data_IF_468786098618
#
_entry.id   IF_468786098618
#
_cell.length_a   1.000
_cell.length_b   1.000
_cell.length_c   1.000
_cell.angle_alpha   90.00
_cell.angle_beta   90.00
_cell.angle_gamma   90.00
#
_symmetry.space_group_name_H-M   'P 1'
#
loop_
_entity.id
_entity.type
_entity.pdbx_description
1 polymer ?
#
# COMPACT_ATOMS: atom_id res chain seq x y z
N UNK A 1 7.76 -11.17 6.86
CA UNK A 1 8.07 -9.54 7.59
C UNK A 1 6.56 -9.22 7.19
N UNK A 2 6.35 -8.09 7.86
CA UNK A 2 5.22 -7.47 7.60
C UNK A 2 5.66 -5.73 7.34
N UNK A 3 5.23 -5.13 6.62
CA UNK A 3 5.80 -3.51 6.51
C UNK A 3 4.10 -2.94 6.58
N UNK A 4 4.06 -1.56 7.38
CA UNK A 4 2.98 -0.59 7.32
C UNK A 4 3.46 0.65 7.17
N UNK A 5 3.19 1.46 6.13
CA UNK A 5 2.87 2.70 5.55
C UNK A 5 2.10 3.48 5.59
N UNK A 6 1.43 4.71 7.01
CA UNK A 6 0.88 5.88 6.89
C UNK A 6 1.61 7.11 6.45
N UNK A 7 1.96 7.42 5.08
CA UNK A 7 2.10 8.60 4.68
C UNK A 7 0.89 9.42 4.57
N UNK A 8 1.43 10.68 4.58
CA UNK A 8 0.81 12.02 4.55
C UNK A 8 -0.46 11.70 3.41
N UNK A 9 -1.56 12.22 3.86
CA UNK A 9 -2.78 12.09 3.49
C UNK A 9 -2.72 13.15 1.88
N UNK A 10 -2.32 14.27 1.80
CA UNK A 10 -2.16 15.21 1.16
C UNK A 10 -0.87 14.61 -0.44
N UNK A 11 -0.37 13.49 -0.43
CA UNK A 11 0.06 12.48 -1.06
C UNK A 11 -0.72 12.47 -3.03
N UNK A 12 -0.39 12.59 -3.53
CA UNK A 12 -0.72 12.49 -4.77
C UNK A 12 -1.10 10.82 -5.34
N UNK A 13 -2.10 10.49 -5.81
CA UNK A 13 -1.72 8.62 -6.63
C UNK A 13 -0.90 8.53 -6.60
N UNK A 14 0.30 9.17 -7.74
CA UNK A 14 1.56 8.87 -7.47
C UNK A 14 2.35 8.70 -6.91
N UNK A 15 2.61 9.47 -5.83
CA UNK A 15 3.72 9.20 -4.56
C UNK A 15 2.89 7.86 -3.78
N UNK A 16 1.71 7.74 -3.57
CA UNK A 16 0.79 6.43 -3.28
C UNK A 16 1.85 5.23 -3.94
N UNK A 17 1.77 5.26 -4.98
CA UNK A 17 2.44 3.59 -5.98
C UNK A 17 4.00 3.55 -5.87
N UNK A 18 4.10 4.96 -5.64
CA UNK A 18 5.62 4.55 -5.38
C UNK A 18 6.47 3.56 -3.98
N UNK A 19 5.14 3.84 -3.48
CA UNK A 19 5.63 2.64 -2.11
C UNK A 19 5.76 1.57 -2.55
N UNK A 20 4.59 0.51 -2.80
CA UNK A 20 4.68 -0.61 -2.88
C UNK A 20 5.69 -0.61 -4.07
N UNK A 21 5.86 -0.26 -4.98
CA UNK A 21 7.12 0.11 -5.88
C UNK A 21 8.42 -0.24 -5.45
N UNK A 22 8.61 0.52 -4.53
CA UNK A 22 9.93 0.80 -4.02
C UNK A 22 10.12 -0.56 -3.05
N UNK A 23 9.45 -0.53 -2.16
CA UNK A 23 9.25 -2.00 -1.31
C UNK A 23 9.52 -3.60 -1.81
N UNK A 24 8.97 -3.87 -3.25
CA UNK A 24 8.88 -5.15 -4.01
C UNK A 24 10.25 -4.84 -4.91
N UNK A 25 10.59 -3.50 -5.37
CA UNK A 25 12.04 -3.66 -5.93
C UNK A 25 13.69 -3.78 -5.12
N UNK A 26 13.34 -3.29 -4.15
CA UNK A 26 14.32 -3.23 -2.79
C UNK A 26 14.13 -4.85 -2.29
N UNK A 27 13.17 -5.38 -2.49
CA UNK A 27 13.04 -6.80 -1.85
C UNK A 27 13.13 -6.70 -0.07
N UNK A 28 12.74 -5.60 0.47
CA UNK A 28 12.33 -5.16 1.64
C UNK A 28 11.38 -6.20 2.30
N UNK A 29 10.40 -6.84 1.90
CA UNK A 29 9.66 -8.04 2.17
C UNK A 29 10.12 -9.28 1.87
N UNK A 30 10.20 -10.25 2.67
CA UNK A 30 10.42 -11.63 2.64
C UNK A 30 8.83 -12.82 2.12
N UNK A 31 9.47 -13.53 1.37
CA UNK A 31 8.54 -14.56 0.97
C UNK A 31 7.61 -14.60 1.79
N UNK A 32 6.13 -14.41 1.44
CA UNK A 32 4.60 -14.96 2.10
C UNK A 32 4.73 -13.00 2.74
N UNK A 33 5.59 -12.14 2.73
CA UNK A 33 5.81 -11.13 3.56
C UNK A 33 4.36 -9.93 3.09
N UNK A 34 3.74 -9.38 4.28
CA UNK A 34 2.52 -8.03 3.68
C UNK A 34 3.19 -6.59 3.84
N UNK A 35 2.44 -5.88 3.29
CA UNK A 35 2.89 -4.30 3.31
C UNK A 35 1.23 -4.15 3.07
N UNK A 36 1.44 -2.81 4.05
CA UNK A 36 -0.14 -2.37 4.56
C UNK A 36 0.30 -1.11 4.71
N UNK A 37 -0.85 -0.12 3.37
CA UNK A 37 -0.66 1.35 3.27
C UNK A 37 -2.23 1.56 3.70
N UNK A 38 -1.90 2.73 4.23
CA UNK A 38 -3.13 4.01 5.26
C UNK A 38 -2.94 4.94 4.14
N UNK A 39 -4.45 5.02 3.61
CA UNK A 39 -4.58 5.58 2.59
C UNK A 39 -6.31 6.59 2.92
N UNK A 40 -6.76 7.19 1.95
CA UNK A 40 -7.93 8.23 2.35
C UNK A 40 -8.89 7.14 1.24
N UNK A 41 -10.02 7.41 1.09
CA UNK A 41 -11.39 6.69 0.40
C UNK A 41 -11.00 7.03 -1.20
N UNK A 42 -10.47 8.26 -1.11
CA UNK A 42 -10.31 8.51 -2.55
C UNK A 42 -8.98 7.98 -3.29
N UNK A 43 -8.03 7.57 -2.71
CA UNK A 43 -6.72 6.72 -3.42
C UNK A 43 -7.43 5.61 -4.00
N UNK A 44 -7.41 5.61 -5.22
CA UNK A 44 -7.11 3.57 -4.95
C UNK A 44 -5.78 3.40 -5.67
N UNK A 45 -5.71 2.40 -5.20
CA UNK A 45 -4.56 1.52 -5.45
C UNK A 45 -4.60 0.10 -5.99
N UNK A 46 -5.95 -0.04 -6.32
CA UNK A 46 -6.38 -1.00 -6.78
C UNK A 46 -5.60 -2.04 -8.05
N UNK A 47 -5.06 -1.16 -9.06
CA UNK A 47 -4.42 -1.40 -10.05
C UNK A 47 -2.90 -1.51 -9.65
N UNK A 48 -2.56 -1.16 -8.92
CA UNK A 48 -0.83 -1.38 -8.93
C UNK A 48 -0.36 -2.85 -8.39
N UNK A 49 0.81 -3.32 -9.05
CA UNK A 49 1.31 -4.71 -9.14
C UNK A 49 1.12 -5.11 -7.46
N UNK A 50 1.51 -6.63 -7.31
CA UNK A 50 0.98 -7.03 -5.97
C UNK A 50 -0.10 -6.88 -5.33
N UNK A 51 -0.91 -5.83 -5.64
CA UNK A 51 -2.24 -5.45 -4.90
C UNK A 51 -3.31 -6.79 -4.46
N UNK A 52 -2.79 -6.91 -3.21
CA UNK A 52 -4.59 -8.15 -2.46
C UNK A 52 -5.50 -7.57 -2.62
N UNK A 53 -6.03 -6.43 -1.52
CA UNK A 53 -7.35 -6.13 -1.00
C UNK A 53 -7.31 -5.19 -0.25
N UNK A 54 -8.59 -4.18 -0.04
CA UNK A 54 -8.09 -3.26 0.55
C UNK A 54 -9.80 -3.45 1.41
N UNK A 55 -9.16 -2.77 2.46
CA UNK A 55 -10.23 -2.56 3.87
C UNK A 55 -10.72 -1.17 3.87
N UNK A 56 -12.43 -0.73 3.92
CA UNK A 56 -12.29 0.34 4.44
C UNK A 56 -12.70 0.46 5.91
N UNK A 57 -12.17 1.57 6.81
CA UNK A 57 -12.62 1.67 8.12
C UNK A 57 -12.95 3.47 8.12
N UNK A 58 -14.29 3.61 8.38
CA UNK A 58 -14.60 5.20 8.55
C UNK A 58 -14.32 5.99 7.30
N UNK A 59 -13.22 7.01 7.90
CA UNK A 59 -12.46 7.68 6.87
C UNK A 59 -11.62 7.45 5.72
N UNK A 60 -11.19 6.40 6.27
CA UNK A 60 -9.70 5.52 6.46
C UNK A 60 -9.82 4.33 5.39
N UNK A 61 -8.54 3.86 4.52
CA UNK A 61 -8.78 2.65 3.52
C UNK A 61 -7.10 1.96 3.47
N UNK A 62 -6.98 0.77 4.29
CA UNK A 62 -5.97 0.27 3.94
C UNK A 62 -5.74 -0.64 2.83
N UNK A 63 -4.81 -0.35 2.08
CA UNK A 63 -4.71 -1.44 0.96
C UNK A 63 -3.42 -2.14 1.73
N UNK A 64 -3.70 -3.75 1.02
CA UNK A 64 -2.65 -4.68 1.22
C UNK A 64 -2.30 -5.25 -0.15
N UNK A 65 -1.02 -5.48 0.07
CA UNK A 65 -0.18 -5.90 -0.80
C UNK A 65 0.97 -7.54 -0.32
N UNK A 66 1.13 -8.41 -1.47
CA UNK A 66 1.59 -9.86 -0.97
C UNK A 66 2.82 -9.95 -1.83
N UNK A 67 4.09 -10.28 -0.83
CA UNK A 67 5.03 -10.59 -2.08
C UNK A 67 4.91 -12.36 -2.11
#
# INVERSE_FOLDING_TARGET
>A
TIIFADPPYDFTLEDFIKIPHLVFNKNLLEEGGILIVEHSKHTDLSQVEDFSYSKAYGGNMFSFFES
#
